data_IF_009102546044
#
_entry.id   IF_009102546044
#
_cell.length_a   1.000
_cell.length_b   1.000
_cell.length_c   1.000
_cell.angle_alpha   90.00
_cell.angle_beta   90.00
_cell.angle_gamma   90.00
#
_symmetry.space_group_name_H-M   'P 1'
#
loop_
_entity.id
_entity.type
_entity.pdbx_description
1 polymer ?
#
# COMPACT_ATOMS: atom_id res chain seq x y z
N UNK A 1 -15.99 7.96 5.50
CA UNK A 1 -14.58 7.30 5.25
C UNK A 1 -13.84 7.64 6.65
N UNK A 2 -12.80 6.96 7.07
CA UNK A 2 -11.90 6.99 8.27
C UNK A 2 -10.87 6.73 7.74
N UNK A 3 -9.89 7.53 7.93
CA UNK A 3 -8.29 7.30 8.06
C UNK A 3 -7.40 7.27 9.15
N UNK A 4 -7.23 5.71 8.93
CA UNK A 4 -6.16 5.63 10.30
C UNK A 4 -4.72 5.68 10.03
N UNK A 5 -3.72 6.30 10.21
CA UNK A 5 -2.00 6.82 9.91
C UNK A 5 -1.45 6.42 11.23
N UNK A 6 -0.63 5.31 10.27
CA UNK A 6 0.22 4.58 11.29
C UNK A 6 1.73 4.89 11.01
N UNK A 7 2.56 4.45 11.73
CA UNK A 7 4.26 5.19 11.73
C UNK A 7 5.00 3.46 12.00
N UNK A 8 5.26 2.88 11.43
CA UNK A 8 5.79 1.21 11.66
C UNK A 8 6.80 1.17 11.28
N UNK A 9 7.77 0.74 12.41
CA UNK A 9 8.94 -0.26 12.29
C UNK A 9 9.19 -1.43 11.49
N UNK A 10 7.64 -2.36 11.53
CA UNK A 10 7.71 -3.28 11.02
C UNK A 10 7.39 -3.72 9.51
N UNK A 11 8.54 -2.95 8.07
CA UNK A 11 7.52 -3.53 7.25
C UNK A 11 6.86 -4.01 6.56
N UNK A 12 7.86 -5.44 7.25
CA UNK A 12 7.25 -6.66 6.32
C UNK A 12 6.18 -7.20 6.89
N UNK A 13 6.10 -6.92 7.75
CA UNK A 13 4.38 -7.65 9.00
C UNK A 13 3.62 -6.84 8.19
N UNK A 14 3.10 -5.54 8.51
CA UNK A 14 2.56 -5.33 7.29
C UNK A 14 1.93 -5.51 5.47
N UNK A 15 3.33 -5.63 5.06
CA UNK A 15 3.23 -6.25 3.48
C UNK A 15 2.63 -7.92 4.13
N UNK A 16 3.14 -8.48 4.61
CA UNK A 16 2.65 -9.88 4.51
C UNK A 16 1.34 -10.44 5.39
N UNK A 17 1.20 -9.17 6.32
CA UNK A 17 -0.36 -8.98 6.63
C UNK A 17 -1.54 -8.75 5.26
N UNK A 18 -1.02 -7.54 4.65
CA UNK A 18 -2.10 -7.15 3.74
C UNK A 18 -1.87 -8.35 2.24
N UNK A 19 -0.53 -9.17 2.01
CA UNK A 19 -0.65 -10.18 1.43
C UNK A 19 -1.64 -11.42 1.50
N UNK A 20 -1.64 -11.59 2.30
CA UNK A 20 -2.65 -12.52 3.29
C UNK A 20 -4.12 -12.00 3.11
N UNK A 21 -4.50 -10.69 3.07
CA UNK A 21 -5.86 -10.55 2.65
C UNK A 21 -5.81 -10.70 1.06
N UNK A 22 -4.69 -10.46 0.65
CA UNK A 22 -5.42 -10.60 -1.08
C UNK A 22 -5.10 -12.09 -1.24
N UNK A 23 -4.85 -12.84 -0.85
CA UNK A 23 -4.69 -14.48 -0.59
C UNK A 23 -6.25 -15.26 0.03
N UNK A 24 -6.21 -14.60 0.87
CA UNK A 24 -7.66 -14.96 1.51
C UNK A 24 -9.00 -14.20 1.65
N UNK A 25 -8.79 -13.13 1.72
CA UNK A 25 -9.69 -11.77 2.09
C UNK A 25 -10.74 -11.68 1.07
N UNK A 26 -10.53 -12.03 -0.56
CA UNK A 26 -11.10 -11.07 -1.62
C UNK A 26 -10.54 -9.65 -2.05
N UNK A 27 -9.40 -9.31 -1.45
CA UNK A 27 -8.33 -8.17 -1.30
C UNK A 27 -7.84 -8.47 -2.94
N UNK A 28 -7.30 -7.34 -3.65
CA UNK A 28 -6.64 -6.79 -4.56
C UNK A 28 -5.68 -5.79 -4.76
N UNK A 29 -4.53 -6.16 -5.25
CA UNK A 29 -3.38 -4.77 -5.53
C UNK A 29 -4.05 -4.05 -6.49
N UNK A 30 -4.14 -2.96 -6.27
CA UNK A 30 -5.13 -1.71 -7.11
C UNK A 30 -4.16 -0.66 -7.77
N UNK A 31 -3.19 -0.15 -6.81
CA UNK A 31 -2.10 0.56 -7.43
C UNK A 31 -0.53 0.32 -6.95
N UNK A 32 0.24 1.04 -7.29
CA UNK A 32 1.99 0.71 -7.18
C UNK A 32 2.31 1.94 -8.28
N UNK A 33 3.41 2.29 -7.09
CA UNK A 33 4.04 3.51 -7.65
C UNK A 33 5.41 3.20 -7.41
N UNK A 34 6.44 3.57 -8.30
CA UNK A 34 7.44 3.22 -8.55
C UNK A 34 8.28 1.53 -7.58
N UNK A 35 7.37 1.21 -7.77
CA UNK A 35 7.57 -0.57 -7.86
C UNK A 35 7.44 -1.02 -8.77
N UNK A 36 8.13 -2.12 -9.51
CA UNK A 36 7.67 -2.43 -10.74
C UNK A 36 6.43 -3.49 -10.60
N UNK A 37 5.87 -3.67 -11.92
CA UNK A 37 4.50 -4.72 -12.04
C UNK A 37 5.17 -6.24 -11.92
N UNK A 38 4.67 -7.45 -12.30
CA UNK A 38 5.07 -8.50 -12.21
C UNK A 38 4.36 -8.78 -13.44
N UNK A 39 4.83 -10.00 -14.24
CA UNK A 39 3.91 -10.51 -15.45
C UNK A 39 2.06 -10.94 -15.20
N UNK A 40 2.11 -11.29 -14.54
CA UNK A 40 0.81 -11.78 -14.24
C UNK A 40 -0.06 -10.53 -13.20
N UNK A 41 0.29 -9.98 -12.68
CA UNK A 41 -0.48 -9.00 -11.05
C UNK A 41 -0.27 -9.96 -10.08
N UNK A 42 0.95 -10.93 -10.05
CA UNK A 42 1.31 -12.10 -8.75
C UNK A 42 2.45 -11.30 -8.05
N UNK A 43 1.65 -10.41 -6.61
CA UNK A 43 2.92 -10.55 -5.74
C UNK A 43 2.86 -11.75 -5.05
N UNK A 44 4.41 -11.27 -4.19
CA UNK A 44 4.32 -11.90 -2.61
C UNK A 44 4.56 -11.31 -1.57
N UNK A 45 4.46 -11.49 -0.96
CA UNK A 45 5.31 -10.43 0.82
C UNK A 45 7.07 -10.24 0.54
N UNK A 46 7.62 -11.43 -0.14
CA UNK A 46 9.28 -11.36 -0.76
C UNK A 46 9.30 -10.68 -1.74
N UNK A 47 8.54 -10.36 -2.33
CA UNK A 47 8.62 -9.57 -3.65
C UNK A 47 8.43 -8.07 -3.43
N UNK A 48 7.68 -7.54 -2.86
CA UNK A 48 7.82 -6.37 -1.78
C UNK A 48 8.86 -5.55 -0.98
N UNK A 49 9.14 -6.94 -0.47
CA UNK A 49 10.16 -6.46 0.31
C UNK A 49 11.28 -6.53 -0.29
N UNK A 50 11.34 -6.87 -1.26
CA UNK A 50 12.93 -6.76 -1.92
C UNK A 50 12.94 -5.05 -2.75
N UNK A 51 11.24 -4.67 -2.98
CA UNK A 51 12.04 -3.65 -3.76
C UNK A 51 11.72 -2.19 -3.03
N UNK A 52 11.01 -2.58 -1.78
CA UNK A 52 11.14 -1.90 -0.55
C UNK A 52 13.07 -1.42 -0.18
N UNK A 53 13.30 -2.63 0.50
CA UNK A 53 14.99 -2.92 0.61
C UNK A 53 15.95 -1.48 -0.20
N UNK A 54 15.84 -1.31 -1.10
CA UNK A 54 16.55 -0.12 -1.87
C UNK A 54 16.36 0.81 -1.40
N UNK A 55 14.99 1.52 -1.01
CA UNK A 55 14.56 2.70 -0.33
C UNK A 55 14.77 2.95 0.94
N UNK A 56 14.63 1.68 1.60
CA UNK A 56 14.80 1.47 3.21
C UNK A 56 16.37 2.12 3.57
N UNK A 57 17.29 1.19 2.46
CA UNK A 57 18.89 1.24 2.83
C UNK A 57 19.54 2.58 2.57
N UNK A 58 18.66 3.90 1.44
CA UNK A 58 18.89 5.02 1.33
C UNK A 58 18.31 5.66 2.39
N UNK A 59 17.67 5.57 3.16
CA UNK A 59 16.87 6.00 4.55
C UNK A 59 17.82 5.67 5.85
N UNK A 60 18.15 5.00 6.18
CA UNK A 60 19.11 4.11 7.61
C UNK A 60 18.90 5.03 8.65
N UNK A 61 18.78 6.43 8.42
CA UNK A 61 18.87 7.27 9.74
C UNK A 61 17.77 7.50 10.17
N UNK A 62 16.57 7.23 9.42
CA UNK A 62 14.85 7.48 9.69
C UNK A 62 14.55 6.31 10.61
N UNK A 63 14.07 6.71 11.68
CA UNK A 63 13.94 5.58 12.79
C UNK A 63 12.44 5.06 12.50
N UNK A 64 11.71 5.93 11.98
CA UNK A 64 10.61 5.44 11.33
C UNK A 64 10.19 5.15 9.86
N UNK A 65 10.77 5.10 8.77
CA UNK A 65 10.74 4.72 7.80
C UNK A 65 9.48 4.81 6.91
N UNK A 66 8.03 3.97 7.69
CA UNK A 66 7.25 3.59 6.67
C UNK A 66 6.08 4.26 7.28
N UNK A 67 5.23 4.65 6.43
CA UNK A 67 4.23 5.31 6.64
C UNK A 67 2.62 4.28 6.31
N UNK A 68 1.86 3.55 7.23
CA UNK A 68 0.59 2.27 6.86
C UNK A 68 -0.71 3.59 7.19
N UNK A 69 -0.69 3.32 6.16
CA UNK A 69 -2.27 4.01 5.92
C UNK A 69 -4.05 3.25 5.75
N UNK A 70 -4.47 3.12 6.96
CA UNK A 70 -6.11 2.61 6.29
C UNK A 70 -6.76 3.41 6.25
N UNK A 71 -7.54 2.92 5.11
CA UNK A 71 -8.85 3.51 4.41
C UNK A 71 -9.75 2.53 4.64
N UNK A 72 -10.94 3.44 5.92
CA UNK A 72 -12.33 2.28 6.21
C UNK A 72 -13.40 3.25 5.73
N UNK A 73 -13.67 3.08 4.49
CA UNK A 73 -15.19 3.64 3.78
C UNK A 73 -16.17 3.26 4.61
N UNK A 74 -17.18 3.84 4.67
CA UNK A 74 -18.30 3.71 5.36
C UNK A 74 -18.90 2.20 3.94
N UNK A 75 -19.63 0.84 4.87
CA UNK A 75 -19.81 0.06 3.86
C UNK A 75 -21.20 0.46 2.78
N UNK A 76 -21.77 1.46 3.01
CA UNK A 76 -22.86 2.36 2.36
C UNK A 76 -21.96 2.97 1.00
N UNK A 77 -21.03 3.59 1.59
CA UNK A 77 -20.02 4.31 0.23
C UNK A 77 -19.73 3.35 -0.66
N UNK A 78 -20.24 3.22 -2.05
CA UNK A 78 -19.86 2.50 -2.80
C UNK A 78 -19.03 2.61 -3.65
N UNK A 79 -17.72 2.38 -3.75
CA UNK A 79 -16.34 3.41 -4.31
C UNK A 79 -16.33 2.15 -5.18
N UNK A 80 -16.12 2.57 -6.40
CA UNK A 80 -15.39 1.21 -7.49
C UNK A 80 -13.71 1.71 -6.97
N UNK A 81 -13.00 0.20 -7.71
CA UNK A 81 -11.89 0.15 -7.41
C UNK A 81 -10.86 1.17 -8.63
N UNK A 82 -11.13 2.09 -9.36
CA UNK A 82 -10.81 3.12 -10.20
C UNK A 82 -11.15 4.44 -9.10
N UNK A 83 -12.57 4.47 -8.43
CA UNK A 83 -12.33 5.85 -7.62
C UNK A 83 -11.79 5.60 -6.31
N UNK A 84 -11.19 4.44 -5.72
CA UNK A 84 -9.98 4.44 -4.62
C UNK A 84 -9.33 4.68 -5.18
N UNK A 85 -8.38 4.33 -6.37
CA UNK A 85 -7.31 4.41 -6.76
C UNK A 85 -6.99 5.94 -7.10
N UNK A 86 -8.08 6.62 -7.47
CA UNK A 86 -7.82 8.08 -7.49
C UNK A 86 -7.29 9.13 -6.84
N UNK A 87 -8.58 8.56 -5.35
CA UNK A 87 -8.34 8.61 -4.32
C UNK A 87 -7.11 8.96 -3.61
N UNK A 88 -6.57 7.75 -3.58
CA UNK A 88 -5.16 7.54 -3.18
C UNK A 88 -4.02 7.99 -3.86
N UNK A 89 -4.01 8.51 -5.17
CA UNK A 89 -3.45 9.15 -6.13
C UNK A 89 -3.52 10.26 -5.28
N UNK A 90 -4.48 10.71 -5.33
CA UNK A 90 -4.75 12.48 -5.01
C UNK A 90 -3.79 12.81 -3.99
N UNK A 91 -4.56 11.71 -2.99
CA UNK A 91 -3.58 11.86 -1.30
C UNK A 91 -2.61 11.88 -1.36
N UNK A 92 -2.25 11.09 -1.74
CA UNK A 92 -0.38 10.63 -2.13
C UNK A 92 0.30 12.39 -2.59
N UNK A 93 -0.20 12.50 -3.78
CA UNK A 93 -0.18 14.13 -4.18
C UNK A 93 -0.12 15.03 -3.55
N UNK A 94 -1.67 15.26 -2.51
CA UNK A 94 -1.35 16.74 -2.06
C UNK A 94 -0.68 16.58 -1.02
N UNK A 95 -0.17 15.08 -0.28
CA UNK A 95 1.06 14.88 0.69
C UNK A 95 2.34 15.10 0.63
N UNK A 96 2.68 15.04 -0.61
CA UNK A 96 4.21 14.82 -1.07
C UNK A 96 5.10 13.95 -1.46
N UNK A 97 3.58 12.44 -1.13
CA UNK A 97 4.24 11.30 -1.20
C UNK A 97 4.46 10.77 -2.41
N UNK A 98 3.91 11.38 -3.65
CA UNK A 98 4.24 11.33 -5.51
C UNK A 98 5.54 9.98 -5.65
N UNK A 99 6.85 11.25 -4.82
CA UNK A 99 7.96 10.36 -5.30
C UNK A 99 8.61 8.98 -4.52
N UNK A 100 7.56 8.74 -3.62
CA UNK A 100 7.56 7.53 -3.02
C UNK A 100 7.15 6.00 -3.07
N UNK A 101 7.38 5.15 -3.02
CA UNK A 101 7.50 4.11 -3.82
C UNK A 101 6.10 3.64 -2.40
N UNK A 102 5.20 3.75 -3.02
CA UNK A 102 3.46 3.00 -2.55
C UNK A 102 3.03 1.58 -3.09
N UNK A 103 2.84 0.85 -2.16
CA UNK A 103 1.68 -0.60 -2.15
C UNK A 103 -0.11 0.24 -1.75
N UNK A 104 -0.87 -0.13 -2.48
CA UNK A 104 -2.45 0.06 -2.37
C UNK A 104 -2.90 -1.33 -2.94
N UNK A 105 -3.66 -2.18 -1.99
CA UNK A 105 -4.57 -3.02 -2.10
C UNK A 105 -6.18 -2.53 -1.04
N UNK A 106 -6.93 -3.17 -1.98
CA UNK A 106 -8.18 -3.18 -1.25
C UNK A 106 -8.72 -4.51 -1.16
N UNK A 107 -9.82 -4.56 -0.06
CA UNK A 107 -10.98 -5.66 0.31
C UNK A 107 -11.62 -5.52 -0.69
N UNK A 108 -12.36 -6.49 -1.59
CA UNK A 108 -13.41 -6.22 -2.41
C UNK A 108 -14.56 -6.75 -1.17
N UNK A 109 -15.35 -6.03 -1.69
CA UNK A 109 -16.76 -6.76 -0.98
C UNK A 109 -18.06 -6.73 -1.99
#
# INVERSE_FOLDING_TARGET
MIAEIGKESNMYGAILYNQQKVDRENAAVLFLNKIPNTMHDRYSAAYFNKCFELYLSANIKTEKTVRHISLNPDPKDKASDEQFTEMVQEYMERMGYAISPILFSNIRT
#
